data_IF_668120054407
#
_entry.id   IF_668120054407
#
_cell.length_a   1.000
_cell.length_b   1.000
_cell.length_c   1.000
_cell.angle_alpha   90.00
_cell.angle_beta   90.00
_cell.angle_gamma   90.00
#
_symmetry.space_group_name_H-M   'P 1'
#
loop_
_entity.id
_entity.type
_entity.pdbx_description
1 polymer ?
#
# COMPACT_ATOMS: atom_id res chain seq x y z
N UNK A 1 31.91 19.11 -2.14
CA UNK A 1 31.51 18.16 -3.37
C UNK A 1 29.47 18.45 -3.11
N UNK A 2 28.69 19.33 -3.98
CA UNK A 2 27.47 19.30 -4.06
C UNK A 2 27.22 18.05 -4.43
N UNK A 3 26.86 16.96 -3.82
CA UNK A 3 26.45 15.65 -4.14
C UNK A 3 25.10 16.21 -4.31
N UNK A 4 24.52 16.02 -5.59
CA UNK A 4 23.36 16.35 -5.67
C UNK A 4 22.08 14.95 -5.39
N UNK A 5 21.26 15.15 -4.89
CA UNK A 5 20.42 14.20 -4.76
C UNK A 5 19.75 13.67 -5.73
N UNK A 6 19.57 14.71 -7.02
CA UNK A 6 18.81 14.03 -7.96
C UNK A 6 20.34 13.38 -8.77
N UNK A 7 21.39 12.72 -8.59
CA UNK A 7 22.19 11.67 -8.97
C UNK A 7 22.15 10.71 -8.20
N UNK A 8 21.35 10.31 -7.10
CA UNK A 8 21.60 9.18 -6.32
C UNK A 8 20.36 8.26 -6.75
N UNK A 9 21.72 7.19 -6.72
CA UNK A 9 20.86 5.67 -6.89
C UNK A 9 19.53 5.64 -6.05
N UNK A 10 19.98 5.49 -4.93
CA UNK A 10 18.52 5.82 -3.71
C UNK A 10 17.27 6.47 -4.53
N UNK A 11 17.34 7.64 -5.04
CA UNK A 11 16.24 8.10 -5.49
C UNK A 11 15.45 7.63 -6.17
N UNK A 12 16.07 6.90 -7.67
CA UNK A 12 15.79 6.14 -8.53
C UNK A 12 15.27 4.78 -8.12
N UNK A 13 16.11 4.15 -7.28
CA UNK A 13 15.35 3.36 -6.73
C UNK A 13 13.98 3.51 -5.76
N UNK A 14 13.79 4.47 -4.83
CA UNK A 14 12.75 5.09 -4.29
C UNK A 14 11.41 5.75 -5.13
N UNK A 15 11.22 6.17 -6.22
CA UNK A 15 10.88 6.50 -7.32
C UNK A 15 10.06 4.98 -7.82
N UNK A 16 11.31 4.03 -7.92
CA UNK A 16 10.60 3.05 -8.50
C UNK A 16 9.94 2.01 -7.91
N UNK A 17 10.05 2.26 -6.55
CA UNK A 17 9.21 1.24 -5.45
C UNK A 17 8.02 2.26 -5.52
N UNK A 18 7.47 3.18 -5.66
CA UNK A 18 6.22 3.89 -5.58
C UNK A 18 5.71 3.76 -6.93
N UNK A 19 5.98 3.30 -8.28
CA UNK A 19 5.20 3.04 -9.45
C UNK A 19 4.92 1.46 -9.12
N UNK A 20 6.06 0.54 -8.54
CA UNK A 20 5.53 -0.87 -8.34
C UNK A 20 4.81 -1.09 -7.58
N UNK A 21 4.40 -0.08 -6.18
CA UNK A 21 3.25 0.09 -5.45
C UNK A 21 2.03 0.15 -6.25
N UNK A 22 1.80 1.34 -7.40
CA UNK A 22 0.68 1.60 -8.26
C UNK A 22 0.47 0.39 -9.22
N UNK A 23 1.42 0.05 -9.40
CA UNK A 23 1.36 -0.95 -10.67
C UNK A 23 0.96 -2.35 -10.25
N UNK A 24 1.31 -2.85 -8.73
CA UNK A 24 0.62 -3.45 -8.24
C UNK A 24 -0.70 -4.71 -8.14
N UNK A 25 -1.30 -3.85 -8.27
CA UNK A 25 -3.26 -3.93 -8.23
C UNK A 25 -3.40 -4.55 -9.53
N UNK A 26 -2.29 -4.89 -11.04
CA UNK A 26 -2.80 -5.66 -11.88
C UNK A 26 -1.87 -6.98 -11.92
N UNK A 27 -1.28 -7.29 -10.62
CA UNK A 27 -0.82 -8.46 -10.22
C UNK A 27 -1.21 -9.24 -9.13
N UNK A 28 -2.67 -8.44 -8.19
CA UNK A 28 -2.98 -9.33 -7.24
C UNK A 28 -2.02 -8.86 -5.79
N UNK A 29 -1.13 -7.62 -5.90
CA UNK A 29 -0.54 -7.13 -5.07
C UNK A 29 0.61 -8.21 -4.86
N UNK A 30 1.16 -9.19 -6.07
CA UNK A 30 2.47 -9.77 -5.44
C UNK A 30 3.06 -8.87 -6.28
N UNK A 31 3.45 -7.67 -6.82
CA UNK A 31 4.26 -7.01 -6.98
C UNK A 31 4.89 -6.18 -5.87
N UNK A 32 3.82 -5.69 -4.85
CA UNK A 32 3.25 -4.95 -3.16
C UNK A 32 4.53 -5.63 -3.12
N UNK A 33 4.23 -7.27 -2.60
CA UNK A 33 4.99 -7.99 -1.72
C UNK A 33 6.14 -7.60 -2.28
N UNK A 34 6.83 -7.89 -3.15
CA UNK A 34 8.52 -7.19 -4.21
C UNK A 34 8.92 -6.09 -3.61
N UNK A 35 8.24 -5.37 -3.87
CA UNK A 35 8.18 -3.61 -3.44
C UNK A 35 8.41 -3.86 -1.70
N UNK A 36 7.77 -4.46 -0.87
CA UNK A 36 7.81 -4.30 0.28
C UNK A 36 9.03 -5.34 0.71
N UNK A 37 9.41 -6.37 0.49
CA UNK A 37 10.54 -7.35 0.53
C UNK A 37 12.17 -6.08 -0.33
N UNK A 38 12.07 -5.42 -0.92
CA UNK A 38 13.41 -4.41 -1.39
C UNK A 38 13.28 -3.35 -0.38
N UNK A 39 12.34 -2.99 -0.01
CA UNK A 39 11.72 -1.93 0.59
C UNK A 39 12.84 -2.16 2.47
N UNK A 40 12.60 -3.67 3.14
CA UNK A 40 12.95 -4.37 4.22
C UNK A 40 14.72 -4.16 3.77
N UNK A 41 14.82 -5.12 2.47
CA UNK A 41 16.28 -5.49 2.44
C UNK A 41 17.31 -3.65 2.35
N UNK A 42 16.67 -2.92 1.43
CA UNK A 42 17.56 -1.53 1.14
C UNK A 42 17.51 -0.57 2.27
N UNK A 43 16.70 -0.97 3.01
CA UNK A 43 16.48 0.12 4.20
C UNK A 43 17.62 0.07 5.01
N UNK A 44 18.61 -0.57 4.99
CA UNK A 44 19.78 0.10 6.18
C UNK A 44 20.82 0.94 4.79
N UNK A 45 20.76 0.68 3.45
CA UNK A 45 21.55 1.59 2.73
C UNK A 45 20.97 2.85 2.62
N UNK A 46 19.59 3.30 2.69
CA UNK A 46 19.41 4.70 2.97
C UNK A 46 19.62 5.43 4.22
N UNK A 47 19.81 4.88 5.46
CA UNK A 47 20.08 5.33 6.77
C UNK A 47 20.19 6.55 6.50
N UNK A 48 19.62 7.69 7.41
CA UNK A 48 20.26 9.04 7.55
C UNK A 48 20.07 10.22 6.13
N UNK A 49 19.40 9.66 5.06
CA UNK A 49 19.00 9.98 4.03
C UNK A 49 17.82 10.74 3.98
N UNK A 50 17.63 11.52 3.19
CA UNK A 50 15.96 11.63 3.22
C UNK A 50 15.05 10.28 2.95
N UNK A 51 15.71 9.23 2.04
CA UNK A 51 15.03 8.41 1.65
C UNK A 51 14.60 7.31 2.71
N UNK A 52 15.30 7.22 3.98
CA UNK A 52 14.68 6.44 4.63
C UNK A 52 13.11 6.73 5.51
N UNK A 53 12.74 8.15 5.30
CA UNK A 53 11.10 8.55 5.55
C UNK A 53 10.33 7.76 4.47
N UNK A 54 10.85 7.99 3.19
CA UNK A 54 10.61 7.61 1.75
C UNK A 54 9.78 5.94 2.14
N UNK A 55 11.00 5.65 2.27
CA UNK A 55 10.54 3.73 2.58
C UNK A 55 9.96 3.33 4.04
N UNK A 56 10.03 3.81 5.33
CA UNK A 56 9.47 4.25 6.38
C UNK A 56 7.69 4.22 5.71
N UNK A 57 7.41 5.09 5.10
CA UNK A 57 6.29 5.60 4.35
C UNK A 57 5.77 4.54 3.44
N UNK A 58 6.19 3.77 2.45
CA UNK A 58 5.88 2.91 1.54
C UNK A 58 5.63 1.57 3.12
N UNK A 59 6.80 0.82 3.61
CA UNK A 59 6.03 0.34 4.25
C UNK A 59 4.95 0.11 5.22
N UNK A 60 4.78 1.31 5.80
CA UNK A 60 3.51 1.67 6.60
C UNK A 60 2.17 1.52 5.69
N UNK A 61 2.41 2.07 4.26
CA UNK A 61 1.23 2.57 3.51
C UNK A 61 0.94 0.65 2.99
N UNK A 62 2.02 0.30 2.87
CA UNK A 62 1.67 -1.67 2.54
C UNK A 62 0.78 -2.29 4.14
N UNK A 63 1.71 -2.11 4.62
CA UNK A 63 0.91 -2.88 6.25
C UNK A 63 -0.74 -2.31 6.50
N UNK A 64 -0.88 -0.81 6.35
CA UNK A 64 -2.33 -0.08 6.54
C UNK A 64 -3.34 -0.88 5.11
N UNK A 65 -2.65 -0.57 4.19
CA UNK A 65 -3.68 -1.55 2.90
C UNK A 65 -3.78 -2.88 3.03
N UNK A 66 -3.18 -3.46 3.44
CA UNK A 66 -3.35 -5.04 3.81
C UNK A 66 -4.15 -5.49 4.75
N UNK A 67 -4.24 -4.47 5.67
CA UNK A 67 -5.08 -4.78 7.42
C UNK A 67 -6.44 -4.60 6.95
N UNK A 68 -6.98 -3.26 5.83
CA UNK A 68 -8.31 -2.96 5.13
C UNK A 68 -8.51 -4.01 4.16
N UNK A 69 -7.85 -4.48 3.47
CA UNK A 69 -7.86 -5.75 2.69
C UNK A 69 -8.48 -6.97 3.40
N UNK A 70 -7.84 -7.14 4.64
CA UNK A 70 -8.25 -8.14 5.84
C UNK A 70 -9.76 -7.82 6.05
N UNK A 71 -9.88 -6.40 6.94
CA UNK A 71 -11.01 -5.75 7.40
C UNK A 71 -12.33 -6.07 6.62
N UNK A 72 -11.97 -6.19 4.96
CA UNK A 72 -13.08 -6.23 3.67
C UNK A 72 -13.46 -7.26 3.80
N UNK A 73 -12.58 -8.40 4.05
CA UNK A 73 -13.39 -10.13 4.19
C UNK A 73 -13.89 -10.37 5.49
N UNK A 74 -14.12 -9.47 6.63
CA UNK A 74 -14.67 -10.04 8.26
C UNK A 74 -15.89 -10.40 7.93
N UNK A 75 -16.82 -9.63 7.26
CA UNK A 75 -18.84 -9.91 6.95
C UNK A 75 -18.71 -11.20 6.25
N UNK A 76 -17.54 -11.78 5.75
CA UNK A 76 -18.37 -13.06 4.55
C UNK A 76 -18.39 -14.16 6.24
N UNK A 77 -17.76 -14.33 7.12
CA UNK A 77 -17.49 -14.91 8.54
C UNK A 77 -19.54 -15.03 8.42
N UNK A 78 -20.04 -14.48 8.47
CA UNK A 78 -21.77 -14.02 9.01
C UNK A 78 -22.31 -15.09 8.32
N UNK A 79 -21.44 -15.98 6.99
CA UNK A 79 -22.37 -16.86 6.14
C UNK A 79 -22.35 -17.75 7.23
N UNK A 80 -21.21 -18.29 7.67
CA UNK A 80 -21.29 -19.88 8.48
C UNK A 80 -22.57 -19.52 9.60
N UNK A 81 -23.21 -18.59 9.96
CA UNK A 81 -24.77 -18.54 10.42
C UNK A 81 -25.69 -18.45 10.09
N UNK A 82 -25.73 -18.84 8.45
CA UNK A 82 -27.17 -18.70 7.32
C UNK A 82 -27.87 -19.70 6.77
N UNK A 83 -27.00 -21.05 7.56
CA UNK A 83 -27.20 -22.47 6.59
C UNK A 83 -28.30 -23.11 6.75
N UNK A 84 -29.39 -22.21 6.76
CA UNK A 84 -30.89 -22.69 6.69
C UNK A 84 -31.40 -21.94 6.06
N UNK A 85 -31.79 -20.83 5.57
CA UNK A 85 -32.21 -19.92 4.82
C UNK A 85 -31.69 -19.63 3.69
N UNK A 86 -32.00 -19.66 2.32
CA UNK A 86 -31.72 -19.49 1.42
C UNK A 86 -31.70 -17.57 1.30
N UNK A 87 -32.88 -17.29 1.40
CA UNK A 87 -32.97 -15.75 1.61
C UNK A 87 -32.26 -14.93 2.60
N UNK A 88 -31.93 -15.25 3.52
CA UNK A 88 -30.95 -14.51 4.18
C UNK A 88 -29.56 -14.76 4.00
N UNK A 89 -29.13 -15.73 3.59
CA UNK A 89 -27.74 -16.26 2.99
C UNK A 89 -27.77 -15.12 1.63
N UNK A 90 -29.02 -15.16 0.95
CA UNK A 90 -28.32 -14.26 -0.15
C UNK A 90 -28.36 -12.65 0.62
N UNK A 91 -29.32 -12.38 1.54
CA UNK A 91 -29.37 -11.28 1.46
C UNK A 91 -27.65 -10.77 2.72
N UNK A 92 -26.88 -12.06 3.10
CA UNK A 92 -25.87 -11.30 4.17
C UNK A 92 -24.52 -11.83 3.17
N UNK A 93 -24.83 -12.33 1.95
CA UNK A 93 -23.64 -12.65 1.15
C UNK A 93 -23.76 -11.29 -0.12
N UNK A 94 -25.04 -10.35 -0.39
CA UNK A 94 -24.79 -9.17 -1.18
C UNK A 94 -24.50 -8.65 -0.04
N UNK A 95 -24.63 -8.29 0.97
CA UNK A 95 -24.16 -7.17 1.67
C UNK A 95 -23.02 -7.43 2.06
N UNK A 96 -22.15 -8.88 2.67
CA UNK A 96 -20.64 -8.53 2.65
C UNK A 96 -20.01 -8.58 1.31
N UNK A 97 -20.25 -8.80 -0.12
CA UNK A 97 -19.79 -8.26 -1.61
C UNK A 97 -20.40 -7.06 -1.41
N UNK A 98 -20.84 -6.19 -1.20
CA UNK A 98 -21.05 -4.78 -1.27
C UNK A 98 -20.04 -4.09 -0.21
N UNK A 99 -19.88 -4.32 1.10
CA UNK A 99 -18.99 -3.82 1.82
C UNK A 99 -17.52 -3.98 1.40
N UNK A 100 -16.90 -5.03 1.22
CA UNK A 100 -15.86 -5.83 0.68
C UNK A 100 -15.40 -5.17 -0.52
N UNK A 101 -16.08 -5.09 -1.71
CA UNK A 101 -15.87 -4.35 -2.70
C UNK A 101 -15.53 -2.39 -2.41
N UNK A 102 -16.73 -1.78 -1.21
CA UNK A 102 -16.52 -0.36 -0.78
C UNK A 102 -15.44 -0.45 -0.30
N UNK A 103 -15.06 -1.29 0.63
CA UNK A 103 -13.69 -1.06 0.88
C UNK A 103 -12.79 -1.20 0.82
N UNK A 104 -12.15 -2.26 -0.68
CA UNK A 104 -11.52 -2.95 -1.61
C UNK A 104 -10.78 -1.11 -2.13
N UNK A 105 -12.05 -0.71 -2.91
CA UNK A 105 -11.82 0.37 -3.46
C UNK A 105 -11.82 1.77 -3.21
N UNK A 106 -11.90 1.85 -1.79
CA UNK A 106 -11.33 2.79 -0.70
C UNK A 106 -9.89 2.65 -0.33
N UNK A 107 -9.30 1.71 -0.27
CA UNK A 107 -8.38 1.47 0.37
C UNK A 107 -7.22 1.05 -1.02
N UNK A 108 -7.71 0.95 -1.99
CA UNK A 108 -6.92 1.12 -4.02
C UNK A 108 -6.86 2.70 -4.05
N UNK A 109 -7.85 3.38 -3.71
CA UNK A 109 -7.47 4.90 -3.89
C UNK A 109 -7.06 5.41 -3.04
N UNK A 110 -6.83 5.11 -1.72
CA UNK A 110 -5.93 5.15 -0.39
C UNK A 110 -4.21 5.69 -0.92
N UNK A 111 -4.29 4.17 -1.04
CA UNK A 111 -2.62 3.81 -1.87
C UNK A 111 -2.32 4.78 -2.88
N UNK A 112 -3.27 4.58 -3.61
CA UNK A 112 -2.56 5.42 -4.98
C UNK A 112 -2.27 6.64 -4.48
N UNK A 113 -3.26 7.70 -3.58
CA UNK A 113 -3.24 8.64 -3.08
C UNK A 113 -1.55 8.51 -2.90
N UNK A 114 -1.19 7.85 -1.35
CA UNK A 114 0.07 8.03 -0.58
C UNK A 114 0.98 7.78 -1.52
N UNK A 115 0.77 6.46 -2.66
CA UNK A 115 2.12 7.04 -3.92
C UNK A 115 2.49 8.13 -4.43
N UNK A 116 1.39 9.14 -4.67
CA UNK A 116 1.58 9.84 -5.54
C UNK A 116 2.12 11.05 -4.57
N UNK A 117 1.07 11.05 -3.63
CA UNK A 117 1.94 12.01 -2.09
C UNK A 117 3.83 11.88 -2.07
N UNK A 118 3.96 10.51 -2.09
CA UNK A 118 5.26 10.42 -1.38
C UNK A 118 6.03 10.81 -3.08
N UNK A 119 5.91 10.41 -4.65
CA UNK A 119 6.53 10.98 -4.99
C UNK A 119 6.28 12.27 -5.42
N UNK A 120 5.60 13.24 -4.72
CA UNK A 120 5.32 14.32 -4.44
C UNK A 120 6.88 15.15 -4.03
N UNK A 121 6.79 14.75 -2.76
CA UNK A 121 7.73 14.93 -2.07
C UNK A 121 9.23 14.36 -2.16
N UNK A 122 9.35 13.26 -3.18
CA UNK A 122 10.57 12.69 -3.17
C UNK A 122 11.12 13.83 -5.13
N UNK A 123 10.44 14.31 -5.13
CA UNK A 123 10.78 15.63 -5.96
C UNK A 123 11.07 16.51 -5.82
N UNK A 124 10.07 17.08 -4.80
CA UNK A 124 10.39 18.25 -3.78
C UNK A 124 11.89 18.13 -3.62
N UNK A 125 12.54 16.87 -3.03
CA UNK A 125 13.82 16.41 -2.15
C UNK A 125 13.22 16.98 -1.07
N UNK A 126 12.37 16.69 -0.15
CA UNK A 126 11.64 15.99 0.55
C UNK A 126 11.41 15.08 1.76
N UNK A 127 11.96 15.17 3.13
CA UNK A 127 11.81 13.44 3.71
C UNK A 127 10.21 13.23 3.54
N UNK A 128 9.62 12.62 3.94
CA UNK A 128 8.06 12.47 4.68
C UNK A 128 7.54 12.48 5.82
N UNK A 129 8.67 12.23 6.69
CA UNK A 129 8.82 12.52 8.13
C UNK A 129 9.58 13.82 8.38
N UNK A 130 9.22 14.97 9.09
CA UNK A 130 10.45 15.79 9.70
C UNK A 130 10.92 15.53 10.87
N UNK A 131 12.00 14.84 11.24
CA UNK A 131 12.24 14.99 12.44
C UNK A 131 12.50 15.85 13.55
#
# INVERSE_FOLDING_TARGET
>A
MNYSIDKDSNRTLTFALYILYIVAIFSAGLLAVVALIINYVKRRDVRGSIFESHFTWQIRSFWWYLFWNIVAFIPFFFLFFTGEDPDLFAGVAFGASAFCLVVVVLAWIWIVYRAIRGIMRLNDNRPMYSK
#
